data_IF_867462909302
#
_entry.id   IF_867462909302
#
_cell.length_a   1.000
_cell.length_b   1.000
_cell.length_c   1.000
_cell.angle_alpha   90.00
_cell.angle_beta   90.00
_cell.angle_gamma   90.00
#
_symmetry.space_group_name_H-M   'P 1'
#
loop_
_entity.id
_entity.type
_entity.pdbx_description
1 polymer ?
#
# COMPACT_ATOMS: atom_id res chain seq x y z
N UNK A 1 -2.03 -12.40 -11.56
CA UNK A 1 -2.27 -11.30 -12.13
C UNK A 1 -0.74 -10.85 -11.93
N UNK A 2 -0.08 -10.13 -12.77
CA UNK A 2 1.89 -9.88 -12.87
C UNK A 2 1.61 -7.87 -12.14
N UNK A 3 2.20 -7.76 -11.58
CA UNK A 3 2.11 -5.84 -11.57
C UNK A 3 3.32 -5.39 -11.86
N UNK A 4 4.06 -6.20 -12.71
CA UNK A 4 4.59 -5.56 -13.98
C UNK A 4 5.86 -4.53 -13.55
N UNK A 5 6.30 -4.80 -11.76
CA UNK A 5 7.19 -3.80 -11.12
C UNK A 5 6.41 -2.57 -11.05
N UNK A 6 5.25 -2.00 -11.56
CA UNK A 6 4.94 -0.80 -11.18
C UNK A 6 4.88 -0.63 -9.69
N UNK A 7 4.57 -1.33 -8.57
CA UNK A 7 5.05 -1.39 -7.41
C UNK A 7 6.27 -2.20 -7.09
N UNK A 8 6.89 -2.08 -6.23
CA UNK A 8 7.65 -2.87 -5.32
C UNK A 8 7.20 -3.45 -4.87
N UNK A 9 6.01 -3.36 -3.66
CA UNK A 9 4.95 -3.56 -2.74
C UNK A 9 4.63 -4.89 -3.49
N UNK A 10 3.63 -4.92 -4.81
CA UNK A 10 3.03 -5.92 -5.26
C UNK A 10 3.94 -6.71 -5.78
N UNK A 11 5.32 -6.56 -6.32
CA UNK A 11 6.41 -7.11 -6.98
C UNK A 11 7.72 -7.44 -6.17
N UNK A 12 7.58 -8.44 -5.06
CA UNK A 12 8.19 -9.11 -4.59
C UNK A 12 7.69 -10.21 -3.77
N UNK A 13 9.22 -10.92 -3.52
CA UNK A 13 8.78 -12.21 -2.69
C UNK A 13 8.36 -11.83 -1.07
N UNK A 14 7.61 -12.49 -0.28
CA UNK A 14 7.46 -12.00 1.51
C UNK A 14 7.61 -13.77 1.73
N UNK A 15 8.44 -14.37 2.63
CA UNK A 15 8.09 -15.76 3.07
C UNK A 15 6.85 -15.65 4.08
N UNK A 16 5.90 -15.80 4.11
CA UNK A 16 4.91 -16.52 4.08
C UNK A 16 4.77 -17.91 5.21
N UNK A 17 5.43 -18.36 5.56
CA UNK A 17 5.69 -19.83 6.27
C UNK A 17 6.94 -20.33 5.92
N UNK A 18 7.82 -19.66 6.80
CA UNK A 18 9.38 -20.19 6.59
C UNK A 18 9.21 -21.56 7.50
N UNK A 19 9.74 -22.87 6.45
CA UNK A 19 10.55 -24.12 6.68
C UNK A 19 11.83 -23.62 7.12
N UNK A 20 12.02 -23.80 8.74
CA UNK A 20 12.94 -23.25 9.84
C UNK A 20 14.21 -24.23 9.78
N UNK A 21 14.69 -24.51 7.96
CA UNK A 21 15.75 -25.01 7.78
C UNK A 21 16.68 -24.59 6.61
N UNK A 22 17.85 -24.30 6.41
CA UNK A 22 18.76 -23.63 5.66
C UNK A 22 18.92 -23.71 4.82
N UNK A 23 18.89 -25.24 4.04
CA UNK A 23 19.07 -25.63 2.84
C UNK A 23 17.66 -25.16 2.10
N UNK A 24 16.54 -25.55 2.76
CA UNK A 24 15.15 -25.38 2.04
C UNK A 24 14.84 -23.58 1.33
N UNK A 25 15.98 -22.65 2.33
CA UNK A 25 15.50 -21.39 2.52
C UNK A 25 16.79 -21.39 1.12
N UNK A 26 17.72 -21.76 0.53
CA UNK A 26 18.64 -21.55 -0.68
C UNK A 26 17.91 -21.95 -1.56
N UNK A 27 17.05 -23.07 -1.52
CA UNK A 27 16.18 -23.63 -2.46
C UNK A 27 15.16 -23.02 -2.90
N UNK A 28 14.61 -22.43 -1.78
CA UNK A 28 13.33 -21.41 -2.35
C UNK A 28 13.61 -20.03 -2.48
N UNK A 29 15.07 -19.82 -2.61
CA UNK A 29 15.62 -18.66 -3.48
C UNK A 29 15.96 -18.48 -4.69
N UNK A 30 16.55 -19.51 -4.82
CA UNK A 30 16.87 -20.02 -6.31
C UNK A 30 15.94 -20.69 -7.21
N UNK A 31 14.74 -21.04 -6.97
CA UNK A 31 13.54 -21.38 -7.13
C UNK A 31 12.84 -19.97 -7.92
N UNK A 32 12.90 -18.87 -6.44
CA UNK A 32 12.02 -17.82 -7.11
C UNK A 32 12.75 -16.72 -8.02
N UNK A 33 14.30 -16.80 -7.81
CA UNK A 33 14.94 -16.28 -8.73
C UNK A 33 14.75 -16.58 -10.44
N UNK A 34 14.34 -18.31 -10.39
CA UNK A 34 14.26 -18.89 -11.66
C UNK A 34 12.99 -18.14 -12.11
N UNK A 35 11.91 -18.20 -11.72
CA UNK A 35 10.70 -17.58 -11.87
C UNK A 35 10.70 -15.75 -12.21
N UNK A 36 11.85 -15.38 -12.00
CA UNK A 36 11.54 -13.74 -12.13
C UNK A 36 12.76 -13.58 -13.45
N UNK A 37 13.76 -14.38 -13.43
CA UNK A 37 14.59 -14.74 -14.80
C UNK A 37 13.62 -15.13 -16.02
N UNK A 38 12.69 -16.30 -15.84
CA UNK A 38 11.97 -16.89 -17.07
C UNK A 38 10.92 -15.66 -17.43
N UNK A 39 11.09 -14.29 -16.74
CA UNK A 39 9.87 -13.17 -17.06
C UNK A 39 10.41 -12.03 -17.66
N UNK A 40 11.86 -12.12 -17.18
CA UNK A 40 13.26 -10.96 -17.47
C UNK A 40 12.83 -9.82 -16.99
N UNK A 41 12.14 -10.80 -15.60
CA UNK A 41 12.07 -8.96 -14.56
C UNK A 41 13.34 -9.28 -13.09
N UNK A 42 13.70 -7.91 -12.65
CA UNK A 42 14.16 -7.71 -11.56
C UNK A 42 14.07 -8.83 -10.12
N UNK A 43 14.27 -9.76 -9.56
CA UNK A 43 13.90 -10.50 -8.48
C UNK A 43 13.91 -9.19 -7.22
N UNK A 44 13.15 -9.06 -6.89
CA UNK A 44 13.09 -8.45 -5.55
C UNK A 44 12.32 -9.21 -4.26
N UNK A 45 12.94 -8.90 -3.18
CA UNK A 45 12.34 -9.61 -1.82
C UNK A 45 11.99 -8.34 -1.11
N UNK A 46 11.34 -8.79 -0.03
CA UNK A 46 10.62 -7.69 1.49
C UNK A 46 11.49 -8.34 2.05
N UNK A 47 12.09 -7.73 3.29
CA UNK A 47 12.79 -8.52 4.77
C UNK A 47 12.09 -8.03 6.06
N UNK A 48 11.32 -8.72 6.37
CA UNK A 48 10.57 -7.92 7.53
C UNK A 48 11.68 -7.94 8.58
N UNK A 49 11.70 -6.69 9.51
CA UNK A 49 12.49 -6.63 10.84
C UNK A 49 11.63 -7.68 11.56
N UNK A 50 12.66 -8.89 12.41
CA UNK A 50 12.30 -9.84 13.48
C UNK A 50 11.15 -10.39 13.08
N UNK A 51 11.28 -10.54 11.80
CA UNK A 51 10.64 -12.03 11.51
C UNK A 51 11.78 -13.36 10.75
N UNK A 52 11.25 -14.74 10.78
CA UNK A 52 11.88 -15.70 10.00
C UNK A 52 11.89 -15.61 8.98
N UNK A 53 12.80 -15.96 8.09
CA UNK A 53 13.96 -16.99 7.83
C UNK A 53 14.93 -15.54 8.49
N UNK A 54 15.36 -15.49 9.56
CA UNK A 54 16.22 -14.68 10.17
C UNK A 54 17.30 -14.84 9.22
N UNK A 55 17.92 -15.90 8.59
CA UNK A 55 19.38 -15.65 7.97
C UNK A 55 18.68 -15.19 6.12
N UNK A 56 17.23 -14.96 5.76
CA UNK A 56 16.82 -14.44 4.52
C UNK A 56 17.94 -13.22 4.42
N UNK A 57 17.99 -12.00 5.26
CA UNK A 57 18.62 -10.84 4.80
C UNK A 57 20.55 -10.90 4.29
N UNK A 58 20.84 -12.16 4.82
CA UNK A 58 21.88 -12.31 4.77
C UNK A 58 22.84 -13.07 3.47
N UNK A 59 21.69 -13.98 3.18
CA UNK A 59 21.47 -14.88 2.16
C UNK A 59 21.46 -13.97 0.98
N UNK A 60 20.74 -13.12 0.57
CA UNK A 60 20.42 -12.08 -0.44
C UNK A 60 21.50 -11.41 -0.33
N UNK A 61 21.94 -10.98 1.23
CA UNK A 61 23.34 -10.45 0.62
C UNK A 61 24.85 -11.11 -0.06
N UNK A 62 24.75 -11.96 0.23
CA UNK A 62 25.46 -13.18 -0.07
C UNK A 62 25.23 -13.82 -1.57
N UNK A 63 24.41 -13.45 -2.45
CA UNK A 63 23.80 -13.54 -3.34
C UNK A 63 23.97 -12.35 -4.03
N UNK A 64 24.51 -11.11 -3.72
CA UNK A 64 24.75 -9.83 -4.48
C UNK A 64 23.33 -8.54 -4.67
N UNK A 65 22.93 -8.91 -3.54
CA UNK A 65 21.31 -8.02 -3.48
C UNK A 65 21.40 -6.62 -2.95
N UNK A 66 21.56 -5.73 -3.87
CA UNK A 66 21.26 -4.32 -2.82
C UNK A 66 20.23 -4.35 -1.99
N UNK A 67 20.36 -2.93 -1.13
CA UNK A 67 19.16 -2.42 -0.28
C UNK A 67 18.35 -1.79 -0.76
N UNK A 68 17.42 -1.44 -1.38
CA UNK A 68 16.11 -0.26 -1.94
C UNK A 68 14.94 -0.06 -0.47
N UNK A 69 14.92 1.24 -0.92
CA UNK A 69 13.64 1.83 0.21
C UNK A 69 13.66 1.19 1.26
N UNK A 70 12.76 1.75 2.45
CA UNK A 70 12.66 1.28 4.08
C UNK A 70 11.50 1.90 4.30
N UNK A 71 10.25 1.21 4.91
CA UNK A 71 8.88 1.02 5.26
C UNK A 71 8.64 0.94 6.73
N UNK A 72 7.99 1.59 7.23
CA UNK A 72 7.19 0.78 8.41
C UNK A 72 5.93 0.61 8.47
N UNK A 73 5.62 -0.63 9.07
CA UNK A 73 4.03 -1.01 8.98
C UNK A 73 3.31 -0.17 10.35
N UNK A 74 2.46 0.30 10.16
CA UNK A 74 1.53 1.30 11.32
C UNK A 74 0.23 0.23 11.28
N UNK A 75 -0.29 -0.16 12.65
CA UNK A 75 -1.48 -0.68 13.14
C UNK A 75 -2.40 0.45 13.72
N UNK A 76 -3.91 0.06 13.35
CA UNK A 76 -4.83 1.08 14.40
C UNK A 76 -5.64 0.04 14.85
N UNK A 77 -5.84 -0.49 15.88
CA UNK A 77 -7.48 -1.24 16.31
C UNK A 77 -8.55 -0.28 15.98
N UNK A 78 -9.53 -0.99 15.37
CA UNK A 78 -10.34 -0.03 14.87
C UNK A 78 -11.65 -0.81 16.23
N UNK A 79 -12.63 0.13 16.55
CA UNK A 79 -14.07 -0.18 17.37
C UNK A 79 -14.90 0.63 16.36
N UNK A 80 -16.01 -0.52 16.21
CA UNK A 80 -17.21 0.53 15.30
C UNK A 80 -17.83 1.91 16.66
N UNK A 81 -17.20 2.62 15.87
CA UNK A 81 -18.05 3.84 16.68
C UNK A 81 -19.56 3.87 15.95
N UNK A 82 -20.29 4.48 17.12
CA UNK A 82 -21.63 5.30 16.75
C UNK A 82 -21.17 6.27 15.67
N UNK A 83 -22.14 6.58 14.56
CA UNK A 83 -21.53 7.12 13.27
C UNK A 83 -21.51 8.49 14.39
N UNK A 84 -20.62 9.10 13.93
CA UNK A 84 -20.23 10.23 14.31
C UNK A 84 -20.75 11.68 13.52
N UNK A 85 -22.03 12.24 14.10
CA UNK A 85 -22.60 13.12 13.77
C UNK A 85 -21.48 14.09 12.10
N UNK A 86 -22.21 14.98 11.45
CA UNK A 86 -21.51 15.25 10.32
C UNK A 86 -20.21 16.08 11.07
N UNK A 87 -18.84 16.22 11.28
CA UNK A 87 -18.46 17.04 11.75
C UNK A 87 -17.89 17.85 10.35
N UNK A 88 -16.65 18.88 10.44
CA UNK A 88 -16.53 19.65 9.69
C UNK A 88 -15.51 18.87 8.45
N UNK A 89 -15.62 17.40 8.03
CA UNK A 89 -15.52 16.95 7.17
C UNK A 89 -15.64 17.79 5.63
N UNK A 90 -15.05 17.98 4.45
CA UNK A 90 -15.56 18.46 3.06
C UNK A 90 -16.34 17.69 3.05
N UNK A 91 -17.10 18.14 2.13
CA UNK A 91 -18.39 17.08 1.16
C UNK A 91 -17.31 16.05 0.77
N UNK A 92 -17.72 14.43 0.51
CA UNK A 92 -17.37 13.32 0.33
C UNK A 92 -17.97 12.47 -0.48
N UNK A 93 -17.72 11.39 -1.43
CA UNK A 93 -18.64 10.69 -1.89
C UNK A 93 -17.88 9.17 -1.32
N UNK A 94 -18.38 8.81 -0.93
CA UNK A 94 -17.84 7.37 -0.30
C UNK A 94 -18.64 6.06 -1.41
N UNK A 95 -17.71 4.95 -2.25
CA UNK A 95 -18.18 3.80 -2.50
C UNK A 95 -17.68 2.59 -1.78
N UNK A 96 -18.41 1.79 -1.73
CA UNK A 96 -17.53 0.25 -1.16
C UNK A 96 -17.90 -0.87 -2.04
N UNK A 97 -17.04 -1.54 -2.17
CA UNK A 97 -16.85 -2.68 -3.16
C UNK A 97 -16.21 -2.81 -3.66
N UNK A 98 -16.35 -3.21 -5.46
CA UNK A 98 -15.50 -3.19 -6.24
C UNK A 98 -14.91 -2.07 -6.74
N UNK A 99 -13.71 -1.63 -7.20
CA UNK A 99 -13.36 -0.59 -8.35
C UNK A 99 -14.07 0.49 -8.55
N UNK A 100 -14.12 1.62 -7.96
CA UNK A 100 -15.35 2.53 -8.19
C UNK A 100 -14.44 3.06 -9.85
N UNK A 101 -14.63 3.21 -11.23
CA UNK A 101 -14.10 4.05 -12.31
C UNK A 101 -13.85 5.28 -11.71
N UNK A 102 -14.47 6.16 -11.48
CA UNK A 102 -14.32 7.42 -11.42
C UNK A 102 -13.84 7.69 -10.31
N UNK A 103 -13.27 6.91 -9.08
CA UNK A 103 -12.93 6.76 -8.18
C UNK A 103 -10.90 6.88 -8.54
N UNK A 104 -10.39 5.58 -9.16
CA UNK A 104 -9.83 5.27 -9.91
C UNK A 104 -9.18 5.88 -11.11
N UNK A 105 -9.94 6.96 -11.86
CA UNK A 105 -9.41 8.51 -12.97
C UNK A 105 -8.87 9.32 -11.84
N UNK A 106 -9.75 9.78 -10.56
CA UNK A 106 -9.16 10.75 -9.78
C UNK A 106 -8.23 10.34 -9.24
N UNK A 107 -7.94 9.15 -8.78
CA UNK A 107 -6.96 8.90 -7.79
C UNK A 107 -5.44 8.67 -8.76
N UNK A 108 -5.78 8.72 -10.13
CA UNK A 108 -4.78 8.35 -11.57
C UNK A 108 -4.05 9.80 -11.83
N UNK A 109 -5.06 10.83 -11.73
CA UNK A 109 -4.48 12.26 -11.98
C UNK A 109 -3.96 12.64 -10.95
N UNK A 110 -4.52 12.55 -9.68
CA UNK A 110 -4.05 13.09 -8.06
C UNK A 110 -2.21 12.60 -8.15
N UNK A 111 -1.88 11.00 -8.87
CA UNK A 111 -0.79 10.49 -8.11
C UNK A 111 -0.42 9.47 -9.46
N UNK A 112 -0.18 10.12 -10.61
CA UNK A 112 0.48 9.57 -11.93
C UNK A 112 1.37 8.42 -11.49
N UNK A 113 1.28 7.55 -12.47
CA UNK A 113 2.89 6.40 -12.26
C UNK A 113 3.63 6.52 -14.01
N UNK A 114 4.81 6.48 -13.91
CA UNK A 114 5.40 6.24 -14.80
C UNK A 114 5.36 4.94 -15.52
N UNK A 115 5.01 4.93 -17.12
CA UNK A 115 5.48 3.21 -17.25
C UNK A 115 4.13 3.26 -18.56
N UNK A 116 4.43 2.66 -19.76
CA UNK A 116 3.67 2.50 -20.77
C UNK A 116 2.61 1.62 -20.21
N UNK A 117 2.94 0.64 -19.68
CA UNK A 117 1.45 -0.20 -19.01
C UNK A 117 0.82 0.39 -17.47
N UNK A 118 1.40 1.58 -17.00
CA UNK A 118 1.34 1.34 -15.73
C UNK A 118 0.08 2.06 -14.86
N UNK A 119 -0.94 2.35 -15.61
CA UNK A 119 -2.40 2.39 -15.76
C UNK A 119 -3.28 1.44 -15.60
N UNK A 120 -3.35 0.53 -16.36
CA UNK A 120 -3.53 -0.99 -17.06
C UNK A 120 -3.56 -1.61 -15.64
N UNK A 121 -2.10 -1.93 -15.44
CA UNK A 121 -1.27 -2.93 -13.80
C UNK A 121 -2.31 -2.26 -12.53
N UNK A 122 -1.96 -0.61 -12.21
CA UNK A 122 -3.09 -0.11 -11.47
C UNK A 122 -3.81 -0.73 -11.35
N UNK A 123 -4.50 -0.37 -12.09
CA UNK A 123 -6.09 -0.92 -12.21
C UNK A 123 -6.52 -2.12 -11.67
N UNK A 124 -5.56 -3.17 -12.55
CA UNK A 124 -5.99 -4.88 -12.00
C UNK A 124 -5.37 -4.70 -10.82
N UNK A 125 -4.32 -3.94 -10.16
CA UNK A 125 -4.35 -4.57 -8.63
C UNK A 125 -5.37 -4.11 -7.95
N UNK A 126 -5.87 -2.92 -8.28
CA UNK A 126 -6.46 -2.04 -6.94
C UNK A 126 -8.44 -3.29 -7.39
N UNK A 127 -8.53 -3.64 -8.46
CA UNK A 127 -9.95 -4.19 -8.66
C UNK A 127 -9.86 -5.53 -7.96
N UNK A 128 -8.49 -6.24 -7.93
CA UNK A 128 -8.50 -7.08 -7.37
C UNK A 128 -9.07 -7.80 -5.70
N UNK A 129 -9.41 -6.11 -4.94
CA UNK A 129 -9.63 -6.51 -3.59
C UNK A 129 -10.96 -5.46 -3.23
N UNK A 130 -11.80 -5.87 -2.98
CA UNK A 130 -12.77 -4.95 -2.56
C UNK A 130 -12.45 -4.20 -0.95
N UNK A 131 -12.80 -2.52 -1.94
CA UNK A 131 -12.60 -1.29 -0.77
C UNK A 131 -14.08 -0.52 -0.24
N UNK A 132 -13.31 0.48 0.66
CA UNK A 132 -13.96 1.41 0.63
C UNK A 132 -12.76 2.44 -0.01
N UNK A 133 -13.95 3.16 -0.72
CA UNK A 133 -13.11 4.20 -1.55
C UNK A 133 -13.50 5.74 -1.59
N UNK A 134 -12.96 7.25 -1.08
CA UNK A 134 -13.73 8.15 -0.72
C UNK A 134 -12.79 8.95 -1.64
N UNK A 135 -13.69 9.83 -2.09
CA UNK A 135 -13.91 10.79 -3.00
C UNK A 135 -13.97 12.39 -2.49
N UNK A 136 -13.07 13.55 -2.33
CA UNK A 136 -13.50 14.94 -2.08
C UNK A 136 -13.50 15.57 -3.95
N UNK A 137 -14.58 16.12 -4.06
CA UNK A 137 -14.70 16.66 -5.08
C UNK A 137 -14.05 18.24 -4.83
N UNK A 138 -13.80 18.80 -5.67
CA UNK A 138 -13.38 20.37 -5.71
C UNK A 138 -14.53 21.13 -5.53
N UNK A 139 -14.39 22.43 -4.86
CA UNK A 139 -15.17 23.20 -4.53
C UNK A 139 -16.18 23.51 -5.65
N UNK A 140 -17.17 23.73 -5.89
CA UNK A 140 -17.85 24.40 -7.07
C UNK A 140 -18.02 25.63 -7.68
N UNK A 141 -17.07 26.41 -7.07
CA UNK A 141 -16.39 27.52 -7.46
C UNK A 141 -14.82 27.38 -8.21
N UNK A 142 -14.46 26.29 -8.25
CA UNK A 142 -13.35 25.73 -8.70
C UNK A 142 -13.57 25.98 -10.25
N UNK A 143 -11.99 26.38 -10.86
CA UNK A 143 -12.38 26.44 -12.79
C UNK A 143 -12.06 25.39 -12.92
N UNK A 144 -11.57 24.63 -12.44
CA UNK A 144 -11.31 23.13 -13.08
C UNK A 144 -11.93 21.98 -12.09
N UNK A 145 -13.14 20.88 -12.41
CA UNK A 145 -13.59 20.44 -11.23
C UNK A 145 -12.64 19.27 -11.02
N UNK A 146 -11.38 19.05 -11.08
CA UNK A 146 -10.75 18.03 -10.70
C UNK A 146 -10.89 17.80 -9.09
N UNK A 147 -10.66 16.73 -8.62
CA UNK A 147 -11.02 16.15 -7.35
C UNK A 147 -9.77 16.44 -6.69
N UNK A 148 -9.50 17.04 -5.81
CA UNK A 148 -8.92 17.45 -4.36
C UNK A 148 -7.85 16.74 -3.48
N UNK A 149 -9.06 15.18 -3.55
CA UNK A 149 -8.57 14.32 -2.87
C UNK A 149 -9.12 13.24 -2.93
N UNK A 150 -8.24 11.87 -2.97
CA UNK A 150 -8.93 10.62 -2.97
C UNK A 150 -8.39 9.67 -1.71
N UNK A 151 -9.20 8.79 -1.00
CA UNK A 151 -8.32 7.30 -0.87
C UNK A 151 -8.92 6.36 -0.68
N UNK A 152 -8.03 4.84 -0.33
CA UNK A 152 -8.54 3.63 -0.13
C UNK A 152 -8.31 3.10 1.08
N UNK A 153 -9.36 2.31 1.07
CA UNK A 153 -9.12 1.24 2.42
C UNK A 153 -9.26 -0.80 1.71
N UNK A 154 -8.56 -1.11 1.62
CA UNK A 154 -8.65 -2.44 0.98
C UNK A 154 -9.15 -3.46 2.21
N UNK A 155 -10.57 -3.59 1.98
CA UNK A 155 -11.00 -5.08 2.74
C UNK A 155 -10.66 -6.21 2.83
N UNK A 156 -9.62 -7.18 3.47
CA UNK A 156 -8.71 -8.03 3.06
C UNK A 156 -9.33 -8.73 4.55
N UNK A 157 -9.46 -10.29 4.66
CA UNK A 157 -10.05 -11.20 4.97
C UNK A 157 -8.52 -11.95 5.38
N UNK A 158 -8.82 -12.00 7.29
CA UNK A 158 -7.42 -12.94 7.41
C UNK A 158 -8.08 -13.40 8.42
N UNK A 159 -8.32 -14.82 8.37
CA UNK A 159 -9.01 -15.96 8.55
C UNK A 159 -10.62 -15.96 9.45
N UNK A 160 -10.44 -15.28 10.40
CA UNK A 160 -11.85 -14.63 10.99
C UNK A 160 -11.70 -13.13 11.44
N UNK A 161 -10.98 -12.54 10.83
CA UNK A 161 -10.96 -10.92 11.01
C UNK A 161 -10.86 -10.40 10.06
N UNK A 162 -11.52 -9.24 9.65
CA UNK A 162 -11.55 -8.57 8.45
C UNK A 162 -10.42 -7.45 8.64
N UNK A 163 -9.50 -6.76 8.10
CA UNK A 163 -8.40 -5.80 8.09
C UNK A 163 -8.68 -5.26 7.09
N UNK A 164 -8.68 -3.17 7.50
CA UNK A 164 -8.77 -2.51 6.72
C UNK A 164 -6.85 -1.99 6.28
N UNK A 165 -6.79 -2.17 5.06
CA UNK A 165 -5.64 -1.73 4.68
C UNK A 165 -5.25 -0.41 3.95
N UNK A 166 -5.01 0.52 4.42
CA UNK A 166 -5.16 1.91 3.81
C UNK A 166 -4.21 2.10 2.92
N UNK A 167 -4.41 2.81 1.59
CA UNK A 167 -3.43 2.81 0.39
C UNK A 167 -4.13 4.21 -0.43
N UNK A 168 -3.48 4.43 -1.37
CA UNK A 168 -3.62 5.22 -2.35
C UNK A 168 -4.29 6.77 -1.82
N UNK A 169 -3.77 7.30 -0.60
CA UNK A 169 -4.29 9.10 -0.10
C UNK A 169 -3.54 10.00 -0.88
N UNK A 170 -4.35 10.51 -1.47
CA UNK A 170 -3.40 11.61 -2.15
C UNK A 170 -4.56 12.94 -2.18
N UNK A 171 -3.65 13.82 -2.16
CA UNK A 171 -4.29 15.56 -2.06
C UNK A 171 -3.69 16.36 -3.19
N UNK A 172 -4.23 17.14 -3.87
CA UNK A 172 -4.01 18.40 -4.92
C UNK A 172 -2.82 19.08 -4.15
N UNK A 173 -1.96 18.95 -4.79
CA UNK A 173 -0.74 20.13 -4.19
C UNK A 173 -1.53 21.21 -3.97
N UNK A 174 -2.11 21.75 -4.64
CA UNK A 174 -2.70 23.42 -3.92
C UNK A 174 -3.76 23.45 -2.67
N UNK A 175 -4.25 22.13 -2.72
CA UNK A 175 -5.37 22.18 -1.18
C UNK A 175 -4.21 21.60 0.07
N UNK A 176 -3.38 20.58 -0.07
CA UNK A 176 -2.63 20.33 0.61
C UNK A 176 -2.19 21.34 2.28
N UNK A 177 -2.08 20.47 2.89
CA UNK A 177 -2.05 21.06 4.90
C UNK A 177 -3.66 21.91 5.54
N UNK A 178 -4.57 21.64 4.23
CA UNK A 178 -5.90 22.28 4.53
C UNK A 178 -6.85 20.78 5.85
N UNK A 179 -6.19 19.80 5.86
CA UNK A 179 -6.55 18.64 6.56
C UNK A 179 -7.55 17.76 6.20
N UNK A 180 -7.48 17.79 4.47
CA UNK A 180 -7.90 17.00 4.00
C UNK A 180 -7.15 15.59 4.11
N UNK A 181 -6.37 15.08 4.13
CA UNK A 181 -5.50 13.87 4.06
C UNK A 181 -6.49 13.25 5.55
N UNK A 182 -6.42 13.96 6.73
CA UNK A 182 -6.43 13.72 7.81
C UNK A 182 -8.65 13.31 8.04
N UNK A 183 -9.43 13.92 6.82
CA UNK A 183 -10.51 13.59 6.82
C UNK A 183 -10.63 12.53 5.89
N UNK A 184 -10.17 11.96 4.75
CA UNK A 184 -10.45 11.47 4.01
C UNK A 184 -9.73 9.73 4.99
N UNK A 185 -8.79 9.82 5.57
CA UNK A 185 -8.44 8.49 7.08
C UNK A 185 -9.08 8.55 7.36
N UNK A 186 -9.57 9.40 8.14
CA UNK A 186 -10.81 9.12 9.23
C UNK A 186 -12.45 8.50 8.73
N UNK A 187 -12.65 9.05 7.33
CA UNK A 187 -13.81 8.38 6.89
C UNK A 187 -13.90 7.09 6.17
N UNK A 188 -12.14 6.85 5.91
CA UNK A 188 -12.00 5.33 5.00
C UNK A 188 -11.75 4.53 6.59
N UNK A 189 -11.40 4.90 7.91
CA UNK A 189 -11.52 3.80 9.04
C UNK A 189 -13.21 3.80 9.37
N UNK A 190 -13.73 5.31 9.64
CA UNK A 190 -15.05 4.72 10.27
C UNK A 190 -16.00 3.93 9.54
N UNK A 191 -15.57 4.18 7.66
CA UNK A 191 -16.25 3.27 7.00
C UNK A 191 -16.28 1.19 7.25
N UNK A 192 -14.47 1.71 6.95
CA UNK A 192 -13.90 0.02 7.31
C UNK A 192 -14.60 -0.71 8.13
N UNK A 193 -14.30 0.27 9.40
CA UNK A 193 -15.41 -0.21 10.85
C UNK A 193 -16.76 -0.36 10.93
N UNK A 194 -17.53 0.00 10.21
CA UNK A 194 -18.95 -0.23 9.81
C UNK A 194 -19.32 -1.14 9.10
N UNK A 195 -17.93 -1.91 8.06
CA UNK A 195 -17.75 -3.18 6.86
C UNK A 195 -17.40 -4.02 7.94
N UNK A 196 -16.45 -4.52 9.36
CA UNK A 196 -16.62 -5.07 10.46
C UNK A 196 -15.25 -5.14 10.45
N UNK A 197 -14.46 -4.09 9.76
CA UNK A 197 -12.64 -4.48 10.05
C UNK A 197 -12.39 -4.16 11.07
N UNK A 198 -11.62 -4.92 12.09
CA UNK A 198 -11.04 -4.63 13.37
C UNK A 198 -9.67 -4.13 13.93
N UNK A 199 -9.23 -3.89 12.65
CA UNK A 199 -8.31 -3.04 12.51
C UNK A 199 -7.77 -2.69 11.32
N UNK A 200 -6.98 -1.59 11.11
CA UNK A 200 -6.37 -1.33 9.94
C UNK A 200 -5.02 -0.80 9.81
N UNK A 201 -4.70 -1.31 8.86
CA UNK A 201 -2.88 -1.45 8.71
C UNK A 201 -2.70 -0.09 7.16
N UNK A 202 -1.41 -0.06 7.42
CA UNK A 202 -0.77 0.76 6.17
C UNK A 202 0.66 0.75 5.77
N UNK A 203 1.38 1.13 5.30
CA UNK A 203 2.95 1.27 5.01
C UNK A 203 3.37 2.52 4.44
N UNK A 204 3.83 3.03 5.33
CA UNK A 204 4.87 4.19 4.72
C UNK A 204 6.05 4.36 4.89
N UNK A 205 7.09 5.20 3.73
CA UNK A 205 8.08 5.04 3.60
C UNK A 205 8.67 5.50 4.45
N UNK A 206 10.26 5.62 5.14
CA UNK A 206 10.55 6.13 6.45
C UNK A 206 11.12 7.78 6.02
N UNK A 207 11.14 8.07 4.75
CA UNK A 207 11.20 9.18 4.07
C UNK A 207 10.44 10.18 3.80
N UNK A 208 9.04 9.52 4.65
CA UNK A 208 7.85 10.18 4.85
C UNK A 208 7.32 10.81 5.67
N UNK A 209 8.05 11.89 6.33
CA UNK A 209 8.04 12.20 7.65
C UNK A 209 6.60 13.06 7.64
N UNK A 210 5.81 13.75 7.17
CA UNK A 210 4.42 13.58 6.52
C UNK A 210 3.40 12.86 6.72
N UNK A 211 3.54 12.02 6.32
CA UNK A 211 2.56 10.68 6.19
C UNK A 211 2.37 10.19 7.99
N UNK A 212 4.05 9.89 8.57
CA UNK A 212 3.99 9.36 9.70
C UNK A 212 3.54 10.45 10.75
N UNK A 213 3.54 11.76 10.48
CA UNK A 213 3.10 13.08 11.43
C UNK A 213 1.30 12.46 11.26
N UNK A 214 1.12 12.49 10.28
CA UNK A 214 -0.79 12.11 9.47
C UNK A 214 -0.90 10.84 10.61
N UNK A 215 -0.72 10.01 10.44
CA UNK A 215 -1.01 8.60 11.18
C UNK A 215 -0.80 8.42 12.39
N UNK A 216 0.14 8.90 12.86
CA UNK A 216 0.64 8.97 14.30
C UNK A 216 -0.42 9.68 15.16
N UNK A 217 -1.05 10.87 14.48
CA UNK A 217 -1.94 11.76 15.24
C UNK A 217 -3.49 11.39 14.93
N UNK A 218 -3.39 10.13 14.12
CA UNK A 218 -4.27 9.33 14.16
C UNK A 218 -4.70 8.30 15.07
N UNK A 219 -3.33 8.31 15.71
CA UNK A 219 -3.48 7.13 17.09
C UNK A 219 -2.81 5.41 15.78
N UNK A 220 -2.31 5.47 14.99
CA UNK A 220 -1.49 4.61 13.91
C UNK A 220 -0.04 4.29 14.75
N UNK A 221 0.33 2.93 15.92
CA UNK A 221 1.23 2.15 15.98
C UNK A 221 2.22 1.88 15.31
N UNK A 222 3.48 1.95 14.90
CA UNK A 222 4.64 1.29 14.55
C UNK A 222 4.32 -0.55 15.15
N UNK A 223 4.43 -1.41 13.97
CA UNK A 223 4.38 -2.92 14.78
C UNK A 223 5.58 -3.41 13.54
N UNK A 224 5.79 -2.56 12.76
CA UNK A 224 7.21 -3.96 12.21
C UNK A 224 7.64 -2.35 11.26
N UNK A 225 8.99 -3.27 10.68
CA UNK A 225 9.25 -2.19 9.33
C UNK A 225 10.03 -3.51 8.65
N UNK A 226 10.13 -2.63 7.13
CA UNK A 226 10.82 -3.56 6.26
C UNK A 226 11.79 -2.83 5.25
N UNK A 227 12.31 -3.34 4.53
CA UNK A 227 13.13 -3.09 3.28
C UNK A 227 13.25 -4.30 2.43
N UNK A 228 13.67 -3.38 1.12
CA UNK A 228 13.99 -4.20 0.14
C UNK A 228 15.35 -4.59 -0.32
N UNK A 229 15.64 -6.11 -1.03
CA UNK A 229 16.58 -6.51 -1.02
C UNK A 229 16.37 -6.64 -2.34
N UNK A 230 16.95 -6.08 -3.43
CA UNK A 230 17.15 -5.87 -5.30
C UNK A 230 17.93 -6.03 -5.92
N UNK A 231 17.90 -7.12 -7.14
CA UNK A 231 19.71 -7.19 -8.25
C UNK A 231 19.08 -7.00 -9.09
N UNK A 232 19.88 -6.35 -10.24
CA UNK A 232 19.48 -6.21 -11.51
C UNK A 232 19.38 -7.32 -12.08
N UNK A 233 18.09 -7.02 -13.61
CA UNK A 233 18.02 -8.04 -14.35
C UNK A 233 19.50 -8.84 -14.57
N UNK A 234 19.31 -10.20 -15.08
CA UNK A 234 20.50 -11.00 -16.04
C UNK A 234 20.61 -9.76 -17.07
N UNK A 235 21.68 -9.08 -17.71
CA UNK A 235 21.86 -8.19 -19.27
C UNK A 235 21.32 -6.68 -18.90
N UNK A 236 21.51 -5.74 -17.58
CA UNK A 236 21.43 -4.84 -17.33
C UNK A 236 22.85 -4.58 -16.58
N UNK A 237 24.12 -5.39 -16.41
CA UNK A 237 25.55 -4.68 -16.11
C UNK A 237 25.59 -4.26 -17.26
N UNK A 238 26.27 -3.13 -16.59
CA UNK A 238 27.01 -2.03 -17.65
C UNK A 238 27.98 -2.34 -18.26
#
# INVERSE_FOLDING_TARGET
>A
MRSRGITRRANSAVPIDPRAHTDALEDAVARLEGMWEAVQEPPTFRVFEGHEPTALDDLLVTRGYGTAGASHVLELPLTPAPRAGAGQAPPHETVVGALDETWFDAAWQLAPRDGEHARSTLHDILAGTPAVQVMVPAPAAAKEQEPIGVGRAALVEAGRERIAVLNMIAVHPEHRRQGIAKALSRTLLDSAAQQGATRALLEVEITNPAAHALYNGLGFQRITGYHYRVRAAPGEAT
#
